data_IF_265376970519
#
_entry.id   IF_265376970519
#
_cell.length_a   1.000
_cell.length_b   1.000
_cell.length_c   1.000
_cell.angle_alpha   90.00
_cell.angle_beta   90.00
_cell.angle_gamma   90.00
#
_symmetry.space_group_name_H-M   'P 1'
#
loop_
_entity.id
_entity.type
_entity.pdbx_description
1 polymer ?
#
# COMPACT_ATOMS: atom_id res chain seq x y z
N UNK A 1 0.04 -26.05 -0.94
CA UNK A 1 -0.29 -24.59 0.21
C UNK A 1 0.54 -23.25 -0.53
N UNK A 2 0.12 -22.66 -0.44
CA UNK A 2 -0.30 -21.34 -1.81
C UNK A 2 0.98 -20.06 -0.59
N UNK A 3 1.71 -19.01 -1.00
CA UNK A 3 2.22 -18.56 -0.51
C UNK A 3 2.07 -16.97 -0.71
N UNK A 4 1.40 -16.28 -0.34
CA UNK A 4 1.15 -14.55 -1.22
C UNK A 4 1.64 -13.87 0.19
N UNK A 5 2.38 -12.96 -0.32
CA UNK A 5 3.40 -11.92 0.15
C UNK A 5 2.49 -10.91 -0.31
N UNK A 6 2.44 -9.85 0.83
CA UNK A 6 2.01 -8.47 1.11
C UNK A 6 2.67 -7.32 1.20
N UNK A 7 2.83 -6.03 0.50
CA UNK A 7 3.44 -5.00 0.90
C UNK A 7 2.39 -3.75 0.74
N UNK A 8 2.78 -2.78 1.65
CA UNK A 8 2.13 -1.29 1.30
C UNK A 8 3.54 -0.40 0.95
N UNK A 9 3.33 0.04 0.12
CA UNK A 9 4.49 1.38 0.09
C UNK A 9 4.08 2.30 -0.56
N UNK A 10 4.82 3.59 -0.05
CA UNK A 10 4.36 4.75 0.03
C UNK A 10 3.94 5.49 1.28
N UNK A 11 3.02 6.92 0.85
CA UNK A 11 2.71 7.23 1.80
C UNK A 11 1.41 6.36 1.95
N UNK A 12 0.72 6.15 3.58
CA UNK A 12 -0.21 5.86 4.08
C UNK A 12 -1.78 6.06 3.96
N UNK A 13 -2.59 5.32 4.04
CA UNK A 13 -4.33 5.89 3.87
C UNK A 13 -5.08 5.26 4.60
N UNK A 14 -6.18 5.28 5.27
CA UNK A 14 -7.13 4.65 5.54
C UNK A 14 -7.70 3.29 5.13
N UNK A 15 -7.50 3.33 3.64
CA UNK A 15 -8.06 2.12 2.85
C UNK A 15 -6.80 0.98 3.22
N UNK A 16 -5.39 1.19 3.48
CA UNK A 16 -4.75 0.17 3.22
C UNK A 16 -5.24 -1.27 3.99
N UNK A 17 -5.40 -1.03 5.48
CA UNK A 17 -5.51 -2.32 6.46
C UNK A 17 -7.05 -3.01 5.71
N UNK A 18 -8.37 -2.09 5.84
CA UNK A 18 -8.95 -2.72 4.98
C UNK A 18 -8.99 -3.33 3.54
N UNK A 19 -8.44 -2.84 2.69
CA UNK A 19 -8.11 -3.59 1.37
C UNK A 19 -6.98 -5.50 1.31
N UNK A 20 -5.96 -4.95 2.09
CA UNK A 20 -5.64 -6.18 2.79
C UNK A 20 -6.81 -7.29 3.56
N UNK A 21 -6.87 -6.42 4.32
CA UNK A 21 -8.64 -7.56 5.14
C UNK A 21 -9.32 -8.18 3.51
N UNK A 22 -9.52 -7.70 2.94
CA UNK A 22 -10.26 -7.81 1.85
C UNK A 22 -9.60 -9.04 0.93
N UNK A 23 -8.82 -8.89 0.50
CA UNK A 23 -7.81 -9.81 -0.72
C UNK A 23 -7.60 -11.19 0.36
N UNK A 24 -7.04 -10.74 2.05
CA UNK A 24 -7.01 -11.68 2.41
C UNK A 24 -8.03 -12.76 2.61
N UNK A 25 -9.05 -12.45 3.08
CA UNK A 25 -10.49 -13.01 3.15
C UNK A 25 -10.84 -13.62 2.03
N UNK A 26 -10.92 -13.42 1.12
CA UNK A 26 -10.51 -13.83 -0.42
C UNK A 26 -10.02 -15.09 -0.68
N UNK A 27 -8.54 -14.85 -0.34
CA UNK A 27 -7.89 -16.10 -0.59
C UNK A 27 -8.00 -17.66 0.38
N UNK A 28 -8.56 -16.72 2.16
CA UNK A 28 -8.81 -18.12 2.87
C UNK A 28 -10.30 -18.36 2.67
N UNK A 29 -11.17 -17.83 1.84
CA UNK A 29 -12.55 -18.30 1.28
C UNK A 29 -12.18 -19.12 -0.15
N UNK A 30 -10.97 -19.24 -0.69
CA UNK A 30 -10.90 -19.95 -2.09
C UNK A 30 -9.83 -21.57 -1.54
N UNK A 31 -8.87 -21.11 -0.79
CA UNK A 31 -7.91 -21.72 -0.55
C UNK A 31 -8.07 -22.34 0.95
N UNK A 32 -8.89 -22.33 1.38
CA UNK A 32 -9.01 -22.09 2.98
C UNK A 32 -7.60 -22.41 4.03
N UNK A 33 -7.24 -23.60 4.46
CA UNK A 33 -5.97 -23.68 5.20
C UNK A 33 -4.77 -23.69 4.37
N UNK A 34 -5.40 -24.08 2.78
CA UNK A 34 -3.95 -24.15 2.11
C UNK A 34 -3.25 -22.52 1.41
N UNK A 35 -3.52 -21.90 2.38
CA UNK A 35 -3.40 -20.20 1.94
C UNK A 35 -2.44 -19.42 3.27
N UNK A 36 -0.85 -19.63 2.72
CA UNK A 36 0.07 -18.79 3.93
C UNK A 36 0.05 -17.43 3.43
N UNK A 37 -0.33 -16.14 4.37
CA UNK A 37 -0.23 -14.86 4.38
C UNK A 37 1.41 -14.54 4.63
N UNK A 38 2.11 -14.04 4.38
CA UNK A 38 3.51 -13.17 4.26
C UNK A 38 3.63 -11.77 4.18
N UNK A 39 3.38 -10.72 5.59
CA UNK A 39 3.32 -9.47 5.28
C UNK A 39 4.95 -9.05 5.84
N UNK A 40 5.29 -8.07 4.68
CA UNK A 40 6.47 -7.59 4.45
C UNK A 40 6.22 -6.18 5.37
N UNK A 41 7.67 -5.72 6.39
CA UNK A 41 7.37 -4.90 6.78
C UNK A 41 8.10 -3.68 6.12
N UNK A 42 7.65 -2.64 6.58
CA UNK A 42 8.13 -1.19 5.77
C UNK A 42 7.95 -1.46 4.21
N UNK A 43 7.44 -2.29 3.55
CA UNK A 43 6.95 -1.91 1.65
C UNK A 43 7.97 -3.19 1.27
N UNK A 44 8.94 -2.53 0.21
CA UNK A 44 10.08 -3.30 -0.49
C UNK A 44 11.32 -3.08 0.24
N UNK A 45 11.41 -2.07 1.22
CA UNK A 45 12.55 -2.46 2.16
C UNK A 45 12.20 -3.75 2.93
N UNK A 46 11.23 -4.15 3.19
CA UNK A 46 10.79 -5.64 3.92
C UNK A 46 11.33 -6.72 3.05
N UNK A 47 10.72 -6.49 1.94
CA UNK A 47 11.35 -7.29 0.80
C UNK A 47 12.60 -7.65 0.23
N UNK A 48 13.27 -6.34 0.41
CA UNK A 48 14.57 -6.53 0.44
C UNK A 48 15.64 -7.18 1.24
N UNK A 49 15.30 -7.09 2.45
CA UNK A 49 16.05 -7.41 3.21
C UNK A 49 15.61 -8.92 4.03
N UNK A 50 14.39 -9.45 3.78
CA UNK A 50 13.90 -10.35 4.22
C UNK A 50 13.23 -9.96 5.68
N UNK A 51 12.72 -9.16 5.74
CA UNK A 51 11.98 -8.45 6.89
C UNK A 51 10.36 -8.94 6.86
N UNK A 52 9.71 -9.90 7.39
CA UNK A 52 8.69 -10.39 7.11
C UNK A 52 7.76 -10.90 8.37
N UNK A 53 6.70 -11.29 8.66
CA UNK A 53 5.97 -11.73 9.45
C UNK A 53 4.82 -12.82 9.31
N UNK A 54 4.28 -14.08 9.58
CA UNK A 54 3.68 -14.84 8.90
C UNK A 54 2.07 -14.39 9.30
N UNK A 55 1.22 -14.01 8.62
CA UNK A 55 -0.02 -13.58 8.98
C UNK A 55 -0.99 -14.49 9.22
N UNK A 56 -1.63 -14.27 10.41
CA UNK A 56 -2.97 -14.99 11.06
C UNK A 56 -4.44 -14.42 10.38
N UNK A 57 -5.35 -15.83 10.28
CA UNK A 57 -6.54 -14.70 9.63
C UNK A 57 -7.06 -14.06 10.95
N UNK A 58 -6.91 -14.11 12.57
CA UNK A 58 -7.50 -13.09 13.11
C UNK A 58 -6.14 -12.01 13.28
N UNK A 59 -5.06 -11.66 12.46
CA UNK A 59 -4.60 -10.51 12.38
C UNK A 59 -5.29 -8.83 11.30
N UNK A 60 -6.30 -10.47 10.71
CA UNK A 60 -6.72 -9.36 10.29
C UNK A 60 -8.43 -8.76 10.37
N UNK A 61 -8.88 -9.24 11.61
CA UNK A 61 -9.71 -9.03 12.79
C UNK A 61 -9.96 -7.50 13.25
N UNK A 62 -11.01 -6.87 13.05
CA UNK A 62 -11.01 -5.63 13.77
C UNK A 62 -10.26 -4.13 13.04
N UNK A 63 -9.60 -4.45 11.97
CA UNK A 63 -8.69 -3.38 10.97
C UNK A 63 -9.34 -2.49 10.55
N UNK A 64 -10.79 -2.81 10.12
CA UNK A 64 -11.38 -1.76 9.14
C UNK A 64 -11.56 -0.30 8.89
N UNK A 65 -11.57 -0.33 10.69
CA UNK A 65 -10.93 1.32 10.93
C UNK A 65 -9.90 2.01 11.65
N UNK A 66 -9.11 1.03 11.32
CA UNK A 66 -7.99 1.40 11.89
C UNK A 66 -7.20 1.77 10.33
N UNK A 67 -7.02 3.49 10.85
CA UNK A 67 -5.65 4.28 9.54
C UNK A 67 -4.31 3.50 9.44
N UNK A 68 -3.60 4.03 8.67
CA UNK A 68 -2.18 3.47 8.70
C UNK A 68 -1.89 2.29 7.67
N UNK A 69 -1.11 1.66 8.07
CA UNK A 69 -0.44 0.21 7.65
C UNK A 69 -0.24 -0.64 8.74
N UNK A 70 -0.89 -1.75 8.84
CA UNK A 70 -0.36 -2.67 10.06
C UNK A 70 1.00 -3.30 9.72
N UNK A 71 1.53 -3.18 8.28
CA UNK A 71 2.82 -3.57 7.67
C UNK A 71 3.53 -2.64 7.39
N UNK A 72 3.21 -1.52 7.75
CA UNK A 72 4.63 0.07 7.95
C UNK A 72 4.72 0.07 6.62
N UNK A 73 5.56 1.11 6.31
CA UNK A 73 5.70 1.56 5.08
C UNK A 73 7.05 2.34 4.70
N UNK A 74 7.64 2.05 4.06
CA UNK A 74 8.20 3.04 3.17
C UNK A 74 8.49 4.04 1.96
N UNK A 75 9.47 5.04 1.81
CA UNK A 75 9.23 5.37 0.50
C UNK A 75 11.01 4.66 -0.36
N UNK A 76 10.33 4.09 -1.05
CA UNK A 76 11.60 3.76 -2.30
C UNK A 76 11.30 4.23 -3.60
N UNK A 77 12.14 4.95 -4.18
CA UNK A 77 12.17 6.03 -5.06
C UNK A 77 12.15 5.13 -6.33
N UNK A 78 11.13 4.54 -7.17
CA UNK A 78 11.40 3.71 -8.18
C UNK A 78 13.26 4.38 -9.15
N UNK A 79 13.15 5.50 -9.40
CA UNK A 79 13.94 5.68 -10.01
C UNK A 79 15.41 4.92 -9.46
N UNK A 80 15.84 4.91 -8.50
CA UNK A 80 16.71 4.34 -7.23
C UNK A 80 16.58 2.77 -7.05
N UNK A 81 16.01 2.27 -7.99
CA UNK A 81 15.48 0.72 -7.73
C UNK A 81 16.60 -0.03 -8.26
N UNK A 82 17.22 0.22 -9.33
CA UNK A 82 18.46 -0.30 -10.08
C UNK A 82 19.47 0.36 -9.67
N UNK A 83 19.52 1.39 -9.19
CA UNK A 83 21.14 1.71 -8.22
C UNK A 83 20.94 0.83 -7.06
N UNK A 84 22.00 0.12 -6.64
CA UNK A 84 22.66 -0.27 -5.60
C UNK A 84 22.85 0.36 -3.98
N UNK A 85 22.48 -0.73 -2.87
CA UNK A 85 21.99 0.15 -1.77
C UNK A 85 23.46 0.53 -1.31
N UNK A 86 23.38 0.58 0.07
CA UNK A 86 24.48 1.06 0.72
C UNK A 86 25.70 0.26 0.72
N UNK A 87 24.98 -1.01 0.65
CA UNK A 87 26.16 -1.79 0.51
C UNK A 87 26.38 -2.71 -0.55
N UNK A 88 26.37 -1.81 -1.70
CA UNK A 88 26.33 -2.53 -3.28
C UNK A 88 25.72 -3.40 -3.75
N UNK A 89 24.67 -3.34 -2.67
CA UNK A 89 23.75 -4.68 -3.36
C UNK A 89 22.49 -4.68 -4.60
N UNK A 90 22.56 -5.00 -5.22
CA UNK A 90 21.38 -4.83 -6.51
C UNK A 90 19.84 -5.40 -5.33
N UNK A 91 19.23 -4.02 -5.39
CA UNK A 91 17.58 -3.71 -4.70
C UNK A 91 16.69 -5.05 -5.45
N UNK A 92 17.13 -5.46 -6.82
CA UNK A 92 15.88 -5.87 -7.59
C UNK A 92 16.33 -7.67 -7.28
N UNK A 93 17.28 -8.25 -6.92
CA UNK A 93 18.48 -9.02 -7.30
C UNK A 93 17.86 -9.55 -5.65
N UNK A 94 17.77 -8.72 -4.62
CA UNK A 94 17.92 -8.94 -3.47
C UNK A 94 16.13 -9.39 -2.83
N UNK A 95 14.95 -8.57 -3.73
CA UNK A 95 13.67 -8.95 -3.76
C UNK A 95 13.79 -9.89 -4.51
N UNK A 96 14.42 -10.62 -5.44
CA UNK A 96 13.71 -11.95 -6.19
C UNK A 96 14.55 -12.90 -5.79
N UNK A 97 15.59 -12.52 -4.98
CA UNK A 97 16.21 -13.78 -3.73
C UNK A 97 15.03 -13.94 -2.51
N UNK A 98 14.36 -13.29 -2.06
CA UNK A 98 13.40 -12.87 -1.09
C UNK A 98 12.67 -14.06 -1.57
N UNK A 99 11.65 -13.44 -2.74
CA UNK A 99 10.67 -14.00 -3.24
C UNK A 99 10.74 -15.56 -3.26
N UNK A 100 11.92 -16.04 -3.82
CA UNK A 100 12.25 -17.36 -4.16
C UNK A 100 12.57 -18.00 -3.06
N UNK A 101 13.38 -17.34 -1.77
CA UNK A 101 13.72 -18.52 -0.66
C UNK A 101 12.63 -18.70 0.14
N UNK A 102 11.51 -17.77 -0.23
CA UNK A 102 10.08 -17.87 0.53
C UNK A 102 8.97 -18.67 0.04
N UNK A 103 9.80 -19.05 -1.04
CA UNK A 103 8.62 -19.66 -2.47
C UNK A 103 7.54 -19.39 -2.34
N UNK A 104 7.31 -17.69 -2.60
CA UNK A 104 5.88 -17.11 -3.18
C UNK A 104 5.62 -17.48 -4.45
N UNK A 105 4.09 -17.64 -4.09
CA UNK A 105 2.95 -17.64 -5.25
C UNK A 105 3.06 -16.98 -6.21
N UNK A 106 2.73 -15.73 -5.50
CA UNK A 106 2.03 -14.28 -5.67
C UNK A 106 2.80 -13.25 -4.48
N UNK A 107 2.92 -12.04 -5.56
CA UNK A 107 3.22 -11.05 -4.34
C UNK A 107 2.02 -9.35 -4.70
N UNK A 108 1.18 -9.34 -3.61
CA UNK A 108 0.41 -8.53 -3.77
C UNK A 108 1.43 -7.08 -3.00
N UNK A 109 1.15 -5.74 -3.85
CA UNK A 109 1.75 -4.87 -3.91
C UNK A 109 0.36 -3.76 -3.74
N UNK A 110 0.59 -2.93 -2.48
CA UNK A 110 -0.43 -1.97 -2.59
C UNK A 110 0.44 -0.49 -2.31
N UNK A 111 0.07 0.44 -3.46
CA UNK A 111 0.75 1.43 -3.22
C UNK A 111 0.36 2.39 -4.62
N UNK A 112 0.83 3.63 -4.81
CA UNK A 112 0.30 4.54 -6.01
C UNK A 112 1.56 4.49 -6.87
N UNK A 113 2.12 5.17 -7.83
CA UNK A 113 2.01 5.48 -9.19
C UNK A 113 3.42 4.75 -9.09
N UNK A 114 4.53 5.32 -8.13
CA UNK A 114 5.78 4.74 -7.91
C UNK A 114 6.13 3.26 -7.35
N UNK A 115 5.40 2.91 -7.00
CA UNK A 115 4.86 1.72 -6.28
C UNK A 115 4.75 0.89 -7.39
N UNK A 116 3.58 0.97 -7.84
CA UNK A 116 3.39 0.26 -9.65
C UNK A 116 3.99 0.16 -10.51
N UNK A 117 5.08 1.20 -10.27
CA UNK A 117 5.92 0.81 -11.44
C UNK A 117 7.24 0.17 -10.97
N UNK A 118 7.63 -0.69 -9.54
CA UNK A 118 8.12 -1.29 -9.19
C UNK A 118 7.69 -2.31 -9.52
N UNK A 119 6.48 -2.77 -8.83
CA UNK A 119 5.75 -3.48 -8.92
C UNK A 119 5.69 -4.18 -10.59
N UNK A 120 5.44 -3.16 -12.06
CA UNK A 120 5.81 -3.70 -12.85
C UNK A 120 7.14 -3.98 -12.98
N UNK A 121 8.22 -3.76 -12.50
CA UNK A 121 9.48 -3.83 -12.55
C UNK A 121 9.76 -5.25 -12.56
N UNK A 122 9.50 -5.85 -11.00
CA UNK A 122 9.32 -6.93 -10.25
C UNK A 122 8.74 -8.24 -11.43
N UNK A 123 7.43 -7.63 -11.73
CA UNK A 123 6.51 -8.62 -12.65
C UNK A 123 7.87 -8.85 -14.35
N UNK A 124 8.19 -7.91 -14.95
CA UNK A 124 9.22 -8.05 -15.76
C UNK A 124 10.53 -8.60 -15.46
N UNK A 125 10.82 -8.96 -14.34
CA UNK A 125 11.60 -9.81 -13.79
C UNK A 125 11.42 -11.12 -13.93
N UNK A 126 10.26 -11.34 -13.92
CA UNK A 126 9.64 -12.88 -13.94
C UNK A 126 8.64 -13.25 -12.85
N UNK A 127 8.72 -12.70 -11.84
CA UNK A 127 7.73 -12.26 -10.29
C UNK A 127 6.38 -12.00 -10.50
N UNK A 128 5.53 -13.05 -10.15
CA UNK A 128 4.15 -12.76 -10.30
C UNK A 128 3.80 -11.50 -9.25
N UNK A 129 3.28 -10.52 -9.93
CA UNK A 129 3.20 -9.64 -8.74
C UNK A 129 1.72 -8.99 -9.17
N UNK A 130 0.81 -8.48 -8.33
CA UNK A 130 -0.42 -7.82 -8.38
C UNK A 130 -0.50 -6.70 -7.73
N UNK A 131 -0.51 -5.42 -8.62
CA UNK A 131 -0.67 -4.23 -8.33
C UNK A 131 -2.52 -3.94 -7.77
N UNK A 132 -2.16 -3.32 -6.62
CA UNK A 132 -3.24 -2.72 -6.14
C UNK A 132 -3.36 -1.17 -6.25
N UNK A 133 -4.09 -0.33 -6.93
CA UNK A 133 -3.45 1.28 -7.01
C UNK A 133 -4.30 1.71 -5.56
N UNK A 134 -3.54 1.98 -4.71
CA UNK A 134 -4.20 2.99 -3.52
C UNK A 134 -3.15 4.24 -3.59
N UNK A 135 -4.06 5.83 -4.14
CA UNK A 135 -3.63 6.69 -3.67
C UNK A 135 -5.36 7.64 -2.73
N UNK A 136 -4.96 8.39 -2.51
CA UNK A 136 -6.02 9.66 -1.74
C UNK A 136 -6.21 10.10 -3.01
N UNK A 137 -5.26 10.33 -4.28
CA UNK A 137 -6.14 12.06 -4.62
C UNK A 137 -5.93 11.33 -6.16
N UNK A 138 -6.81 9.95 -6.24
CA UNK A 138 -7.42 9.56 -7.42
C UNK A 138 -6.71 9.64 -8.93
N UNK A 139 -5.43 9.85 -8.86
CA UNK A 139 -4.66 9.81 -9.68
C UNK A 139 -3.68 8.76 -10.64
N UNK A 140 -4.60 8.08 -10.46
CA UNK A 140 -3.38 6.55 -11.52
C UNK A 140 -4.50 6.26 -12.56
N UNK A 141 -3.54 6.22 -13.41
CA UNK A 141 -4.70 6.07 -15.01
C UNK A 141 -4.49 4.66 -14.71
N UNK A 142 -5.88 4.05 -15.45
CA UNK A 142 -6.02 2.77 -15.51
C UNK A 142 -7.46 2.14 -14.74
N UNK A 143 -7.71 2.90 -13.73
CA UNK A 143 -8.45 2.48 -12.77
C UNK A 143 -9.38 4.00 -12.65
N UNK A 144 -10.47 3.72 -12.06
CA UNK A 144 -11.80 4.53 -11.93
C UNK A 144 -11.79 4.92 -10.38
N UNK A 145 -11.34 4.08 -9.42
CA UNK A 145 -11.04 4.74 -7.92
C UNK A 145 -10.16 4.24 -7.36
N UNK A 146 -9.20 4.60 -7.14
CA UNK A 146 -8.29 4.39 -6.07
C UNK A 146 -8.75 3.57 -4.54
N UNK A 147 -8.00 2.74 -4.12
CA UNK A 147 -8.13 2.06 -2.74
C UNK A 147 -7.54 3.79 -1.56
N UNK A 148 -8.66 4.36 -0.91
CA UNK A 148 -8.56 5.24 -0.27
C UNK A 148 -8.85 6.30 -0.98
N UNK A 149 -9.31 6.93 -1.88
CA UNK A 149 -9.89 8.38 -2.41
C UNK A 149 -11.03 8.16 -1.33
N UNK A 150 -11.90 7.43 -1.79
CA UNK A 150 -13.83 7.91 -1.29
C UNK A 150 -13.22 8.20 0.27
N UNK A 151 -11.83 7.10 1.38
CA UNK A 151 -12.31 7.34 2.67
C UNK A 151 -11.32 8.68 2.64
N UNK A 152 -10.75 9.05 1.91
CA UNK A 152 -10.46 10.52 2.58
C UNK A 152 -11.10 11.33 2.31
N UNK A 153 -12.04 11.86 1.11
CA UNK A 153 -13.22 12.35 0.62
C UNK A 153 -14.21 12.49 2.36
N UNK A 154 -14.98 11.12 2.46
CA UNK A 154 -15.37 11.26 3.78
C UNK A 154 -14.71 11.67 4.64
N UNK A 155 -13.54 11.66 5.63
CA UNK A 155 -12.59 12.13 6.89
C UNK A 155 -12.83 13.34 6.39
N UNK A 156 -12.62 13.96 5.18
CA UNK A 156 -12.39 15.68 4.64
C UNK A 156 -13.86 16.51 5.10
N UNK A 157 -14.56 15.36 4.98
CA UNK A 157 -16.23 16.54 4.71
C UNK A 157 -16.53 16.00 6.27
N UNK A 158 -16.29 15.08 6.94
CA UNK A 158 -16.26 14.86 8.57
C UNK A 158 -16.13 15.85 9.05
N UNK A 159 -14.39 16.17 8.80
CA UNK A 159 -13.61 17.12 9.81
C UNK A 159 -14.32 18.60 9.01
N UNK A 160 -14.68 18.73 8.18
CA UNK A 160 -15.18 20.45 7.67
C UNK A 160 -16.86 20.73 8.08
N UNK A 161 -17.44 19.27 8.49
CA UNK A 161 -19.08 19.52 9.23
C UNK A 161 -18.64 19.92 10.40
N UNK A 162 -17.63 19.48 11.20
CA UNK A 162 -17.15 19.57 12.18
C UNK A 162 -16.35 21.07 12.94
N UNK A 163 -15.78 21.90 11.91
CA UNK A 163 -15.45 22.91 11.89
C UNK A 163 -16.80 23.91 11.81
N UNK A 164 -17.73 23.83 10.96
CA UNK A 164 -18.92 24.76 10.11
C UNK A 164 -19.38 25.04 11.84
N UNK A 165 -20.26 24.12 12.36
CA UNK A 165 -20.54 24.74 14.26
C UNK A 165 -20.21 25.58 14.32
N UNK A 166 -18.24 25.81 14.69
CA UNK A 166 -17.84 26.99 15.39
C UNK A 166 -17.60 27.80 14.47
N UNK A 167 -17.72 27.70 13.15
CA UNK A 167 -17.64 29.03 12.47
C UNK A 167 -18.93 29.92 12.93
N UNK A 168 -20.21 29.06 12.47
CA UNK A 168 -21.14 29.98 12.84
C UNK A 168 -21.51 30.76 13.94
N UNK A 169 -21.26 29.83 15.23
CA UNK A 169 -21.73 30.14 16.58
C UNK A 169 -20.47 31.59 17.10
N UNK A 170 -19.72 31.84 16.62
CA UNK A 170 -18.42 32.41 16.81
C UNK A 170 -18.00 33.66 15.49
N UNK A 171 -18.67 33.30 14.32
CA UNK A 171 -18.92 34.41 13.08
C UNK A 171 -17.06 34.25 12.75
N UNK A 172 -16.55 32.88 12.76
CA UNK A 172 -15.05 32.46 12.15
C UNK A 172 -14.99 32.29 10.85
N UNK A 173 -14.16 32.55 10.23
CA UNK A 173 -13.58 32.38 8.64
C UNK A 173 -12.71 31.14 9.00
N UNK A 174 -12.80 30.31 8.63
CA UNK A 174 -11.95 28.77 8.19
C UNK A 174 -11.68 28.91 6.91
N UNK A 175 -9.90 28.63 6.50
CA UNK A 175 -9.87 28.44 5.20
C UNK A 175 -9.12 26.80 4.84
N UNK A 176 -9.96 26.37 4.41
CA UNK A 176 -9.60 24.79 3.82
C UNK A 176 -8.72 24.52 2.79
N UNK A 177 -7.95 23.84 2.57
CA UNK A 177 -6.84 23.54 1.79
C UNK A 177 -6.94 22.30 1.20
N UNK A 178 -7.75 21.91 0.25
CA UNK A 178 -7.84 20.33 -0.23
C UNK A 178 -7.18 20.56 -1.77
N UNK A 179 -5.94 19.67 -2.14
CA UNK A 179 -5.63 19.11 -3.11
C UNK A 179 -6.64 17.90 -3.79
N UNK A 180 -7.10 17.77 -5.25
CA UNK A 180 -7.13 16.98 -5.54
C UNK A 180 -6.55 16.04 -7.07
N UNK A 181 -5.75 17.15 -7.08
CA UNK A 181 -5.05 16.94 -8.13
C UNK A 181 -3.56 16.57 -8.15
N UNK A 182 -2.48 15.60 -8.73
CA UNK A 182 -1.07 14.98 -8.47
C UNK A 182 -0.19 16.78 -8.21
N UNK A 183 0.72 16.31 -6.59
CA UNK A 183 1.25 17.61 -6.31
C UNK A 183 2.22 17.68 -7.02
N UNK A 184 2.67 19.38 -7.65
CA UNK A 184 3.84 19.35 -8.83
C UNK A 184 5.26 19.07 -8.13
N UNK A 185 5.01 18.07 -7.12
CA UNK A 185 6.35 17.45 -6.85
C UNK A 185 6.06 15.55 -7.61
N UNK A 186 5.03 15.78 -8.18
CA UNK A 186 4.83 14.18 -8.49
C UNK A 186 5.30 14.25 -10.10
N UNK A 187 5.55 15.60 -10.32
CA UNK A 187 6.12 15.82 -12.28
C UNK A 187 7.47 16.45 -12.45
N UNK A 188 8.17 15.81 -11.68
CA UNK A 188 9.88 16.20 -11.06
C UNK A 188 10.80 14.70 -11.52
#
# INVERSE_FOLDING_TARGET
MKRVGFLTSGGDCQALNATMRGVAKGLYQIYKDEVEIIGFEDGYKGLMYANYLMMKQSDFSGVLTKGGTMLGTSRQPFKLMRVPDENGLDKVELMKHTYYKLKLDALVVLGGNGSQKTANLLSQEGLNVIGLPKTIDNDLWGTDMTFGFQSAVDIATNAIDCIHTTASSHGRVFICLLYTSPSPRDGA
#
